data_IF_139680661410
#
_entry.id   IF_139680661410
#
_cell.length_a   1.000
_cell.length_b   1.000
_cell.length_c   1.000
_cell.angle_alpha   90.00
_cell.angle_beta   90.00
_cell.angle_gamma   90.00
#
_symmetry.space_group_name_H-M   'P 1'
#
loop_
_entity.id
_entity.type
_entity.pdbx_description
1 polymer ?
#
# COMPACT_ATOMS: atom_id res chain seq x y z
N UNK A 1 -18.43 -3.58 -17.31
CA UNK A 1 -18.39 -2.31 -17.34
C UNK A 1 -17.14 -1.76 -16.30
N UNK A 2 -16.51 -1.79 -16.90
CA UNK A 2 -14.63 -1.78 -15.62
C UNK A 2 -15.69 -0.28 -14.96
N UNK A 3 -15.97 -0.55 -13.64
CA UNK A 3 -15.78 0.73 -12.62
C UNK A 3 -14.31 1.27 -12.76
N UNK A 4 -14.89 2.56 -13.37
CA UNK A 4 -13.30 3.87 -13.81
C UNK A 4 -12.44 3.93 -12.75
N UNK A 5 -11.98 2.63 -12.07
CA UNK A 5 -10.59 2.81 -11.73
C UNK A 5 -9.50 2.93 -12.54
N UNK A 6 -8.34 4.30 -12.44
CA UNK A 6 -7.35 4.10 -13.24
C UNK A 6 -6.54 3.29 -12.28
N UNK A 7 -5.37 2.83 -12.74
CA UNK A 7 -4.34 2.82 -12.01
C UNK A 7 -3.50 3.80 -11.63
N UNK A 8 -2.61 3.97 -10.66
CA UNK A 8 -1.81 5.11 -10.24
C UNK A 8 -0.58 4.91 -11.06
N UNK A 9 -0.06 5.78 -11.86
CA UNK A 9 1.47 6.16 -12.24
C UNK A 9 1.31 4.98 -13.29
N UNK A 10 0.19 4.43 -14.35
CA UNK A 10 0.35 2.98 -14.90
C UNK A 10 1.21 3.76 -16.00
N UNK A 11 0.97 4.77 -17.18
CA UNK A 11 2.39 5.00 -17.79
C UNK A 11 3.73 5.10 -17.81
N UNK A 12 3.83 5.51 -16.03
CA UNK A 12 5.72 5.33 -15.48
C UNK A 12 5.91 4.06 -15.13
N UNK A 13 4.57 3.06 -14.51
CA UNK A 13 5.10 2.01 -14.11
C UNK A 13 5.67 0.85 -15.09
N UNK A 14 4.67 1.13 -16.18
CA UNK A 14 5.13 0.39 -17.72
C UNK A 14 6.24 0.58 -18.16
N UNK A 15 6.67 2.15 -18.09
CA UNK A 15 7.94 2.24 -18.34
C UNK A 15 9.05 1.89 -17.88
N UNK A 16 9.36 1.94 -16.59
CA UNK A 16 9.79 1.34 -15.45
C UNK A 16 10.37 -0.14 -15.86
N UNK A 17 9.32 -0.67 -15.85
CA UNK A 17 9.27 -1.88 -15.63
C UNK A 17 9.32 -2.53 -16.96
N UNK A 18 9.46 -1.97 -17.68
CA UNK A 18 9.25 -2.49 -19.21
C UNK A 18 9.14 -3.45 -19.67
N UNK A 19 7.82 -4.27 -19.43
CA UNK A 19 7.60 -6.15 -19.39
C UNK A 19 7.53 -6.17 -20.91
N UNK A 20 7.79 -7.59 -21.39
CA UNK A 20 8.49 -8.26 -22.52
C UNK A 20 7.79 -9.68 -22.70
N UNK A 21 7.18 -9.67 -24.08
CA UNK A 21 7.33 -11.20 -24.44
C UNK A 21 7.90 -12.04 -23.63
N UNK A 22 7.57 -13.20 -22.94
CA UNK A 22 8.03 -13.92 -22.53
C UNK A 22 8.46 -13.91 -21.10
N UNK A 23 8.73 -12.99 -20.31
CA UNK A 23 9.00 -12.24 -19.06
C UNK A 23 7.94 -12.42 -18.00
N UNK A 24 8.02 -13.05 -16.88
CA UNK A 24 7.83 -13.35 -15.26
C UNK A 24 7.74 -11.65 -14.80
N UNK A 25 6.63 -11.90 -14.45
CA UNK A 25 6.13 -10.65 -13.50
C UNK A 25 5.34 -10.77 -11.58
N UNK A 26 5.98 -10.30 -11.11
CA UNK A 26 4.52 -10.18 -9.57
C UNK A 26 4.46 -8.54 -9.32
N UNK A 27 3.00 -8.80 -9.63
CA UNK A 27 2.36 -7.44 -8.32
C UNK A 27 1.87 -7.56 -7.24
N UNK A 28 2.63 -7.25 -6.17
CA UNK A 28 2.50 -7.65 -5.12
C UNK A 28 1.33 -7.02 -4.23
N UNK A 29 0.90 -6.29 -4.72
CA UNK A 29 -0.65 -5.58 -4.19
C UNK A 29 -1.38 -5.38 -5.52
N UNK A 30 -1.89 -6.71 -5.48
CA UNK A 30 -2.46 -6.50 -7.33
C UNK A 30 -3.69 -6.06 -7.11
N UNK A 31 -4.63 -5.97 -5.80
CA UNK A 31 -5.69 -4.77 -6.03
C UNK A 31 -6.92 -5.28 -6.88
N UNK A 32 -7.70 -4.32 -7.56
CA UNK A 32 -8.83 -4.88 -8.96
C UNK A 32 -7.84 -5.46 -10.07
N UNK A 33 -6.52 -5.62 -10.05
CA UNK A 33 -5.99 -6.03 -11.31
C UNK A 33 -5.58 -5.13 -12.33
N UNK A 34 -5.37 -3.91 -12.20
CA UNK A 34 -5.34 -2.71 -13.26
C UNK A 34 -3.76 -2.44 -13.45
N UNK A 35 -2.93 -2.62 -12.82
CA UNK A 35 -1.83 -2.79 -12.94
C UNK A 35 -1.17 -4.07 -13.65
N UNK A 36 -1.52 -5.28 -12.71
CA UNK A 36 -1.77 -6.51 -13.27
C UNK A 36 -1.89 -6.93 -15.06
N UNK A 37 -3.46 -6.16 -15.25
CA UNK A 37 -3.88 -6.41 -16.98
C UNK A 37 -2.96 -5.73 -17.52
N UNK A 38 -2.30 -4.48 -17.36
CA UNK A 38 -1.34 -3.38 -18.69
C UNK A 38 0.07 -4.04 -18.58
N UNK A 39 0.25 -4.66 -17.85
CA UNK A 39 1.85 -5.60 -17.84
C UNK A 39 1.34 -6.97 -18.62
N UNK A 40 0.25 -7.69 -18.05
CA UNK A 40 -0.39 -8.85 -18.94
C UNK A 40 -0.32 -8.81 -20.71
N UNK A 41 -1.26 -7.57 -20.99
CA UNK A 41 -0.78 -6.88 -22.62
C UNK A 41 0.06 -6.70 -23.27
N UNK A 42 0.75 -6.17 -22.53
CA UNK A 42 2.63 -5.21 -22.90
C UNK A 42 3.34 -6.47 -22.85
N UNK A 43 3.41 -7.52 -21.95
CA UNK A 43 4.00 -8.77 -22.23
C UNK A 43 3.56 -9.63 -22.98
N UNK A 44 2.22 -9.43 -23.98
CA UNK A 44 2.19 -10.83 -24.92
C UNK A 44 3.01 -11.26 -25.46
N UNK A 45 2.97 -12.27 -26.53
CA UNK A 45 1.33 -13.48 -25.89
C UNK A 45 1.97 -14.26 -24.39
N UNK A 46 2.66 -14.50 -24.07
CA UNK A 46 3.27 -15.79 -23.41
C UNK A 46 4.09 -14.98 -22.44
N UNK A 47 4.11 -13.17 -21.95
CA UNK A 47 4.16 -13.15 -20.71
C UNK A 47 3.12 -13.78 -19.18
N UNK A 48 3.93 -13.76 -18.15
CA UNK A 48 3.44 -14.98 -16.86
C UNK A 48 2.92 -13.55 -15.64
N UNK A 49 2.09 -13.48 -15.15
CA UNK A 49 1.87 -12.49 -13.94
C UNK A 49 1.86 -13.17 -12.59
N UNK A 50 1.98 -13.06 -11.57
CA UNK A 50 1.70 -13.61 -10.03
C UNK A 50 1.62 -12.61 -9.33
N UNK A 51 -0.20 -12.37 -9.33
CA UNK A 51 -0.79 -11.68 -8.23
C UNK A 51 -0.84 -11.60 -6.88
N UNK A 52 -0.39 -10.75 -6.00
CA UNK A 52 -0.65 -11.24 -4.77
C UNK A 52 -1.09 -10.01 -4.14
N UNK A 53 -2.26 -10.62 -3.19
CA UNK A 53 -2.84 -9.48 -2.40
C UNK A 53 -3.36 -10.00 -1.12
N UNK A 54 -3.23 -9.34 -0.02
CA UNK A 54 -3.82 -9.22 1.62
C UNK A 54 -5.50 -9.78 1.40
N UNK A 55 -6.12 -8.84 0.47
CA UNK A 55 -7.75 -9.06 0.28
C UNK A 55 -8.17 -9.92 -0.44
N UNK A 56 -8.99 -11.03 0.09
CA UNK A 56 -9.63 -11.94 -0.32
C UNK A 56 -10.73 -11.67 -1.46
N UNK A 57 -11.56 -10.28 -1.46
CA UNK A 57 -12.08 -9.49 -1.83
C UNK A 57 -11.56 -9.18 -3.12
N UNK A 58 -10.44 -8.52 -3.33
CA UNK A 58 -10.00 -7.86 -4.00
C UNK A 58 -9.41 -9.26 -5.35
N UNK A 59 -9.14 -10.15 -4.52
CA UNK A 59 -8.55 -11.82 -5.71
C UNK A 59 -9.28 -11.61 -6.03
N UNK A 60 -10.72 -12.14 -5.87
CA UNK A 60 -12.54 -12.71 -6.60
C UNK A 60 -12.04 -11.27 -7.59
N UNK A 61 -12.48 -10.12 -7.23
CA UNK A 61 -12.45 -9.31 -8.52
C UNK A 61 -11.81 -9.09 -9.55
N UNK A 62 -10.37 -9.62 -9.10
CA UNK A 62 -9.12 -9.49 -10.03
C UNK A 62 -9.17 -10.39 -10.95
N UNK A 63 -9.57 -11.99 -10.22
CA UNK A 63 -9.62 -12.73 -11.05
C UNK A 63 -10.76 -12.63 -12.16
N UNK A 64 -11.78 -12.44 -12.06
CA UNK A 64 -12.75 -11.97 -13.10
C UNK A 64 -12.15 -11.12 -14.16
N UNK A 65 -11.51 -10.29 -13.37
CA UNK A 65 -11.18 -8.84 -14.36
C UNK A 65 -9.78 -9.87 -15.27
N UNK A 66 -9.41 -10.40 -14.85
CA UNK A 66 -7.81 -10.94 -15.47
C UNK A 66 -8.52 -12.35 -16.37
N UNK A 67 -9.34 -12.95 -15.99
CA UNK A 67 -9.84 -14.13 -16.79
C UNK A 67 -9.46 -14.55 -18.39
N UNK A 68 -9.45 -13.76 -18.81
CA UNK A 68 -9.08 -13.55 -20.75
C UNK A 68 -7.99 -13.73 -20.46
N UNK A 69 -6.93 -13.53 -19.75
CA UNK A 69 -5.49 -14.00 -19.89
C UNK A 69 -4.99 -15.50 -19.18
N UNK A 70 -6.00 -16.29 -18.92
CA UNK A 70 -5.83 -17.75 -18.82
C UNK A 70 -4.81 -18.26 -17.47
N UNK A 71 -4.17 -19.32 -18.38
CA UNK A 71 -3.05 -19.60 -17.63
C UNK A 71 -1.53 -18.75 -17.24
N UNK A 72 -1.78 -17.73 -18.20
CA UNK A 72 -0.89 -16.41 -18.14
C UNK A 72 -0.55 -15.86 -16.61
N UNK A 73 -1.84 -16.04 -15.75
CA UNK A 73 -2.38 -15.54 -14.26
C UNK A 73 -2.30 -16.48 -13.22
N UNK A 74 -1.05 -15.96 -12.33
CA UNK A 74 -1.48 -17.09 -10.94
C UNK A 74 -1.93 -15.79 -9.99
N UNK A 75 -2.88 -16.28 -8.88
CA UNK A 75 -3.16 -15.66 -7.58
C UNK A 75 -3.40 -16.37 -6.51
N UNK A 76 -2.38 -14.73 -6.01
CA UNK A 76 -1.72 -15.37 -4.38
C UNK A 76 -2.70 -14.60 -3.20
N UNK A 77 -3.17 -15.31 -2.03
CA UNK A 77 -3.79 -14.81 -1.17
C UNK A 77 -2.67 -14.79 -0.24
N UNK A 78 -1.96 -13.98 -0.35
CA UNK A 78 -1.10 -13.45 0.91
C UNK A 78 -0.35 -11.87 1.50
N UNK A 79 0.29 -11.62 2.48
CA UNK A 79 0.52 -10.41 2.64
C UNK A 79 1.91 -9.85 1.31
N UNK A 80 2.42 -8.91 0.50
CA UNK A 80 3.37 -8.97 -0.03
C UNK A 80 4.53 -9.00 0.65
N UNK A 81 5.12 -8.67 1.93
CA UNK A 81 5.81 -9.49 2.62
C UNK A 81 6.63 -10.90 2.96
N UNK A 82 5.51 -11.58 2.17
CA UNK A 82 5.66 -13.20 1.99
C UNK A 82 6.25 -13.68 0.17
N UNK A 83 6.03 -12.45 -0.20
CA UNK A 83 6.47 -12.40 -1.78
C UNK A 83 7.77 -13.98 -2.26
N UNK A 84 8.67 -13.81 -1.41
CA UNK A 84 9.79 -14.59 -2.33
C UNK A 84 9.20 -16.17 -1.81
N UNK A 85 8.63 -16.31 -0.74
CA UNK A 85 7.89 -17.66 -0.28
C UNK A 85 7.05 -18.08 -0.94
N UNK A 86 5.68 -16.83 -1.76
CA UNK A 86 5.13 -17.53 -2.71
C UNK A 86 5.93 -17.15 -4.08
N UNK A 87 6.36 -16.85 -4.25
CA UNK A 87 7.24 -17.36 -5.69
C UNK A 87 8.40 -18.22 -5.58
N UNK A 88 8.43 -18.53 -4.65
CA UNK A 88 9.40 -19.88 -4.75
C UNK A 88 8.43 -20.86 -4.84
N UNK A 89 6.83 -21.02 -4.00
CA UNK A 89 6.40 -22.28 -3.72
C UNK A 89 5.21 -22.71 -4.95
N UNK A 90 5.09 -21.61 -5.82
CA UNK A 90 4.93 -21.59 -7.28
C UNK A 90 5.79 -21.59 -8.21
N UNK A 91 7.21 -21.87 -7.94
CA UNK A 91 8.01 -22.08 -9.22
C UNK A 91 8.52 -20.53 -10.25
N UNK A 92 8.36 -19.87 -9.33
CA UNK A 92 8.00 -18.26 -10.14
C UNK A 92 9.67 -17.51 -9.94
N UNK A 93 10.09 -17.54 -9.11
CA UNK A 93 11.29 -17.08 -8.62
C UNK A 93 12.70 -17.74 -9.74
N UNK A 94 13.57 -17.13 -10.40
CA UNK A 94 13.24 -15.21 -10.11
C UNK A 94 12.44 -14.40 -11.31
N UNK A 95 11.67 -13.44 -11.01
CA UNK A 95 10.64 -12.73 -11.80
C UNK A 95 11.69 -11.75 -13.06
N UNK A 96 11.37 -11.11 -14.02
CA UNK A 96 12.05 -10.06 -14.75
C UNK A 96 11.33 -9.09 -14.42
N UNK A 97 10.32 -8.55 -13.57
CA UNK A 97 9.74 -7.42 -13.00
C UNK A 97 9.12 -7.68 -11.80
N UNK A 98 9.28 -7.13 -10.74
CA UNK A 98 8.47 -6.50 -9.32
C UNK A 98 7.68 -5.33 -9.21
N UNK A 99 6.30 -5.38 -8.99
CA UNK A 99 5.43 -3.91 -8.71
C UNK A 99 5.11 -4.29 -7.20
N UNK A 100 5.03 -3.14 -6.87
CA UNK A 100 4.36 -3.20 -5.70
C UNK A 100 3.74 -1.44 -5.67
N UNK A 101 2.64 -1.57 -5.63
CA UNK A 101 1.34 -0.28 -5.25
C UNK A 101 1.21 -0.17 -4.13
N UNK A 102 1.46 0.51 -2.73
CA UNK A 102 1.77 0.59 -1.17
C UNK A 102 0.20 1.40 -1.15
N UNK A 103 -0.41 0.62 0.11
CA UNK A 103 -1.86 1.79 0.59
C UNK A 103 -2.89 0.89 0.42
N UNK A 104 -3.90 1.69 0.23
CA UNK A 104 -5.33 0.93 -0.07
C UNK A 104 -6.26 1.08 -1.19
N UNK A 105 -6.98 0.12 -1.27
CA UNK A 105 -7.69 -0.05 -2.82
C UNK A 105 -9.17 0.75 -2.85
N UNK A 106 -9.41 0.59 -4.05
CA UNK A 106 -10.56 1.67 -3.80
C UNK A 106 -12.14 1.86 -3.31
N UNK A 107 -12.10 -0.22 -3.39
CA UNK A 107 -12.74 -0.74 -2.53
C UNK A 107 -13.12 -0.35 -1.55
N UNK A 108 -11.75 -0.58 -0.78
CA UNK A 108 -11.35 -0.60 1.10
C UNK A 108 -12.08 1.06 1.43
N UNK A 109 -11.71 2.22 0.39
CA UNK A 109 -12.24 3.37 0.83
C UNK A 109 -13.64 3.50 0.31
N UNK A 110 -14.25 3.31 -0.51
CA UNK A 110 -15.56 3.74 -1.41
C UNK A 110 -16.45 2.39 -0.02
N UNK A 111 -15.80 1.68 0.43
CA UNK A 111 -17.11 0.28 0.92
C UNK A 111 -17.13 1.16 2.65
N UNK A 112 -18.98 1.52 3.31
CA UNK A 112 -18.38 1.80 4.53
C UNK A 112 -18.05 0.69 5.61
N UNK A 113 -18.32 -0.58 5.15
CA UNK A 113 -17.95 -1.75 5.69
C UNK A 113 -17.06 -1.88 6.15
N UNK A 114 -15.60 -1.29 5.58
CA UNK A 114 -14.61 -2.12 5.33
C UNK A 114 -14.04 -0.82 6.45
N UNK A 115 -14.12 0.27 6.87
CA UNK A 115 -14.10 1.43 8.13
C UNK A 115 -12.60 1.82 7.73
N UNK A 116 -12.77 1.71 6.73
CA UNK A 116 -11.35 3.04 6.44
C UNK A 116 -11.23 4.42 5.85
N UNK A 117 -12.70 4.95 5.68
CA UNK A 117 -13.01 6.00 5.58
C UNK A 117 -14.32 6.91 6.38
N UNK A 118 -14.28 7.97 7.02
CA UNK A 118 -15.21 8.87 8.44
C UNK A 118 -15.93 9.55 7.12
N UNK A 119 -15.91 9.65 6.15
CA UNK A 119 -17.00 10.09 5.06
C UNK A 119 -18.60 9.70 4.98
N UNK A 120 -18.32 8.57 4.60
CA UNK A 120 -19.75 7.49 5.37
C UNK A 120 -19.16 6.45 6.69
N UNK A 121 -20.23 6.62 7.52
CA UNK A 121 -20.42 6.12 9.07
C UNK A 121 -20.27 4.38 8.64
N UNK A 122 -19.10 3.92 9.14
CA UNK A 122 -19.22 2.40 9.12
C UNK A 122 -18.40 1.86 10.77
N UNK A 123 -18.28 0.37 10.36
CA UNK A 123 -17.51 -0.21 11.68
C UNK A 123 -16.11 0.46 12.15
N UNK A 124 -15.56 0.29 13.03
CA UNK A 124 -14.17 0.46 13.35
C UNK A 124 -13.50 -1.24 12.58
N UNK A 125 -13.06 -1.33 11.89
CA UNK A 125 -12.55 -2.24 11.27
C UNK A 125 -11.11 -2.11 10.74
N UNK A 126 -10.61 -1.21 9.74
CA UNK A 126 -9.71 -1.19 8.98
C UNK A 126 -8.85 -2.38 8.58
N UNK A 127 -8.92 -3.76 8.44
CA UNK A 127 -8.26 -4.39 8.31
C UNK A 127 -8.32 -4.79 6.64
N UNK A 128 -7.36 -4.90 6.20
CA UNK A 128 -7.17 -4.92 4.68
C UNK A 128 -7.34 -6.39 4.50
N UNK A 129 -6.91 -7.41 4.98
CA UNK A 129 -7.57 -9.07 5.40
C UNK A 129 -8.74 -8.82 6.47
N UNK A 130 -10.14 -9.00 6.47
CA UNK A 130 -11.21 -8.95 7.13
C UNK A 130 -11.37 -10.08 7.83
N UNK A 131 -10.82 -11.70 7.16
CA UNK A 131 -10.17 -12.56 7.72
C UNK A 131 -9.34 -13.07 9.03
N UNK A 132 -8.70 -12.04 9.50
CA UNK A 132 -7.64 -12.15 10.19
C UNK A 132 -7.17 -10.60 11.00
N UNK A 133 -6.55 -11.39 12.36
CA UNK A 133 -6.35 -9.77 13.04
C UNK A 133 -6.87 -8.95 13.59
N UNK A 134 -6.55 -7.74 14.21
CA UNK A 134 -7.56 -7.25 15.49
C UNK A 134 -7.95 -6.01 14.04
N UNK A 135 -9.45 -5.67 14.71
CA UNK A 135 -9.80 -4.39 14.69
C UNK A 135 -9.05 -3.14 14.56
N UNK A 136 -9.85 -2.16 14.01
CA UNK A 136 -9.42 -0.47 14.62
C UNK A 136 -10.35 -0.52 15.81
N UNK A 137 -11.46 -0.78 15.80
CA UNK A 137 -11.99 -1.19 17.29
C UNK A 137 -11.39 -1.75 18.45
N UNK A 138 -10.97 -3.01 18.26
CA UNK A 138 -10.71 -3.78 19.16
C UNK A 138 -9.11 -2.86 19.52
N UNK A 139 -8.32 -2.50 18.96
CA UNK A 139 -7.57 -1.58 19.02
C UNK A 139 -7.40 -0.71 20.07
N UNK A 140 -8.33 0.10 19.31
CA UNK A 140 -8.73 1.58 20.01
C UNK A 140 -9.38 0.44 21.68
N UNK A 141 -10.23 -0.48 21.67
CA UNK A 141 -10.29 -0.69 23.16
C UNK A 141 -9.06 -1.51 24.12
N UNK A 142 -8.29 -1.52 23.32
CA UNK A 142 -6.77 -2.31 24.21
C UNK A 142 -6.21 -1.51 24.97
N UNK A 143 -5.85 -0.29 23.66
CA UNK A 143 -4.46 0.90 23.95
C UNK A 143 -5.17 1.73 25.38
N UNK A 144 -3.72 1.88 25.79
CA UNK A 144 -4.14 3.17 26.59
C UNK A 144 -3.85 4.38 26.03
N UNK A 145 -3.89 5.92 26.38
CA UNK A 145 -3.13 7.07 26.24
C UNK A 145 -2.05 7.10 26.00
N UNK A 146 -0.88 6.43 26.26
CA UNK A 146 0.19 6.96 25.99
C UNK A 146 0.62 5.85 24.65
N UNK A 147 0.04 4.39 24.27
CA UNK A 147 0.20 4.07 23.41
C UNK A 147 -0.47 4.37 22.17
N UNK A 148 -1.70 4.63 22.31
CA UNK A 148 -2.81 5.49 21.24
C UNK A 148 -1.83 7.08 20.88
N UNK A 149 -1.24 8.05 21.80
CA UNK A 149 -0.78 8.86 21.47
C UNK A 149 0.96 8.56 20.62
N UNK A 150 1.45 7.59 20.89
CA UNK A 150 2.56 7.00 20.00
C UNK A 150 1.77 6.71 18.60
N UNK A 151 1.15 5.84 18.20
CA UNK A 151 0.30 5.73 17.40
C UNK A 151 0.18 6.74 16.30
N UNK A 152 -0.56 7.73 17.02
CA UNK A 152 -1.20 9.10 16.22
C UNK A 152 0.43 9.70 15.93
N UNK A 153 1.19 10.19 16.42
CA UNK A 153 2.25 10.98 16.36
C UNK A 153 3.23 9.97 15.68
N UNK A 154 3.10 8.87 15.61
CA UNK A 154 4.47 7.99 14.88
C UNK A 154 3.99 7.57 13.51
N UNK A 155 2.60 7.28 13.47
CA UNK A 155 2.16 6.80 12.18
C UNK A 155 1.34 7.67 11.08
N UNK A 156 0.65 8.60 12.18
CA UNK A 156 -0.47 9.91 11.54
C UNK A 156 0.96 11.25 11.45
N UNK A 157 1.92 11.00 11.43
CA UNK A 157 2.86 12.45 11.90
C UNK A 157 2.19 13.98 12.14
N UNK A 158 1.01 13.57 13.53
CA UNK A 158 0.69 14.36 13.78
C UNK A 158 0.80 15.09 15.61
N UNK A 159 1.24 16.26 14.65
CA UNK A 159 1.23 17.39 16.45
C UNK A 159 0.74 17.25 17.71
N UNK A 160 -0.93 16.96 17.01
CA UNK A 160 -1.90 17.34 18.23
C UNK A 160 -2.16 15.66 18.71
N UNK A 161 -1.10 14.57 18.57
CA UNK A 161 -1.44 13.48 19.04
C UNK A 161 -1.76 12.86 20.51
N UNK A 162 -1.34 13.76 21.83
CA UNK A 162 -1.80 13.90 22.69
C UNK A 162 -3.31 14.48 23.33
N UNK A 163 -4.07 15.24 22.14
CA UNK A 163 -5.22 16.09 23.02
C UNK A 163 -5.94 15.00 21.80
N UNK A 164 -5.90 14.14 20.67
CA UNK A 164 -6.80 13.52 20.31
C UNK A 164 -6.70 11.88 21.02
N UNK A 165 -5.79 11.45 21.56
CA UNK A 165 -5.53 10.32 22.22
C UNK A 165 -6.42 10.51 23.24
N UNK A 166 -6.25 11.36 24.35
CA UNK A 166 -7.30 11.76 25.08
C UNK A 166 -8.40 11.70 25.07
N UNK A 167 -8.77 12.70 23.71
CA UNK A 167 -10.26 12.70 23.56
C UNK A 167 -10.47 11.31 22.85
N UNK A 168 -10.24 10.88 22.33
CA UNK A 168 -10.70 9.45 21.87
C UNK A 168 -10.90 8.04 23.10
N UNK A 169 -9.51 8.00 24.12
CA UNK A 169 -10.24 7.12 25.16
C UNK A 169 -11.09 8.02 26.29
N UNK A 170 -11.11 9.03 26.17
CA UNK A 170 -12.51 9.52 27.67
C UNK A 170 -13.97 9.41 26.19
N UNK A 171 -14.07 9.50 25.24
CA UNK A 171 -15.13 8.99 24.55
C UNK A 171 -15.10 7.75 24.93
N UNK A 172 -14.18 6.71 24.46
CA UNK A 172 -14.46 5.37 24.34
C UNK A 172 -14.92 4.61 26.18
N UNK A 173 -14.26 5.44 27.38
CA UNK A 173 -14.30 5.14 28.34
C UNK A 173 -16.55 5.40 28.76
N UNK A 174 -17.03 6.79 28.10
CA UNK A 174 -18.32 7.08 27.79
C UNK A 174 -19.40 5.87 27.22
N UNK A 175 -18.69 4.92 26.28
CA UNK A 175 -19.40 4.34 25.30
C UNK A 175 -19.55 5.25 23.92
N UNK A 176 -19.05 6.30 23.55
CA UNK A 176 -19.24 6.75 22.20
C UNK A 176 -18.35 6.84 20.89
N UNK A 177 -17.65 5.64 21.40
CA UNK A 177 -16.38 5.18 20.33
C UNK A 177 -17.74 3.86 19.42
N UNK A 178 -18.43 4.04 18.49
CA UNK A 178 -18.98 2.81 17.96
C UNK A 178 -19.06 2.99 16.26
N UNK A 179 -18.24 4.06 15.99
CA UNK A 179 -18.37 4.57 14.47
C UNK A 179 -16.91 4.80 13.73
N UNK A 180 -16.58 4.43 12.48
CA UNK A 180 -15.72 5.51 12.07
C UNK A 180 -16.40 7.01 11.75
N UNK A 181 -17.63 7.56 11.81
CA UNK A 181 -18.36 8.65 11.92
C UNK A 181 -17.89 9.70 13.73
N UNK A 182 -18.17 8.66 14.73
CA UNK A 182 -17.79 9.25 15.83
C UNK A 182 -16.87 9.40 16.18
N UNK A 183 -15.64 8.49 15.36
CA UNK A 183 -14.28 8.59 15.53
C UNK A 183 -14.00 9.94 15.07
N UNK A 184 -14.18 10.24 13.74
CA UNK A 184 -14.03 11.31 12.99
C UNK A 184 -14.47 12.75 13.66
N UNK A 185 -15.70 12.59 14.30
CA UNK A 185 -16.18 13.46 14.75
C UNK A 185 -15.15 14.16 16.36
N UNK A 186 -14.77 12.82 17.16
CA UNK A 186 -14.02 13.23 18.36
C UNK A 186 -12.71 14.02 17.76
N UNK A 187 -12.07 13.30 16.48
CA UNK A 187 -10.79 14.13 16.39
C UNK A 187 -11.21 15.41 16.10
N UNK A 188 -11.85 15.65 14.77
CA UNK A 188 -12.41 16.72 14.87
C UNK A 188 -12.50 17.76 16.11
N UNK A 189 -12.99 17.66 17.38
CA UNK A 189 -13.57 18.40 18.29
C UNK A 189 -12.21 18.68 19.09
N UNK A 190 -11.27 17.61 18.71
CA UNK A 190 -9.72 17.80 19.60
C UNK A 190 -8.65 18.11 18.62
N UNK A 191 -8.84 19.26 17.81
CA UNK A 191 -8.58 20.05 16.50
C UNK A 191 -8.84 21.22 16.71
N UNK A 192 -7.38 22.04 16.95
CA UNK A 192 -7.56 23.28 16.65
C UNK A 192 -8.43 23.99 15.52
N UNK A 193 -9.35 24.40 15.10
CA UNK A 193 -9.98 24.79 14.04
C UNK A 193 -9.25 25.52 12.74
N UNK A 194 -8.35 26.20 12.84
CA UNK A 194 -7.24 26.94 12.12
C UNK A 194 -6.22 25.70 11.30
N UNK A 195 -6.86 24.49 11.66
CA UNK A 195 -5.59 23.66 11.25
C UNK A 195 -6.62 22.76 10.29
N UNK A 196 -7.94 23.21 10.20
CA UNK A 196 -8.51 22.19 8.99
C UNK A 196 -8.40 22.43 8.08
N UNK A 197 -7.50 22.91 7.50
CA UNK A 197 -6.80 22.93 5.79
C UNK A 197 -6.97 21.85 4.99
N UNK A 198 -6.87 20.40 5.66
CA UNK A 198 -7.27 19.10 5.06
C UNK A 198 -8.14 18.50 6.55
N UNK A 199 -9.05 17.45 6.41
CA UNK A 199 -10.07 17.30 7.08
C UNK A 199 -9.03 16.77 8.37
N UNK A 200 -9.51 17.07 9.81
CA UNK A 200 -8.65 16.57 10.58
C UNK A 200 -8.18 15.26 10.89
N UNK A 201 -9.39 14.59 10.86
CA UNK A 201 -9.68 12.55 10.86
C UNK A 201 -8.14 12.19 10.40
N UNK A 202 -8.09 12.54 8.64
CA UNK A 202 -6.56 11.93 7.93
C UNK A 202 -5.71 11.21 8.32
N UNK A 203 -5.61 12.31 9.14
CA UNK A 203 -3.80 11.55 10.01
C UNK A 203 -4.20 10.41 10.47
N UNK A 204 -5.44 10.44 11.90
CA UNK A 204 -5.49 9.63 12.80
C UNK A 204 -5.99 8.31 12.20
N UNK A 205 -6.47 8.27 11.22
CA UNK A 205 -7.35 6.99 10.28
C UNK A 205 -6.03 6.75 9.70
N UNK A 206 -5.12 7.34 8.79
CA UNK A 206 -3.95 6.38 8.26
C UNK A 206 -3.06 6.19 9.48
N UNK A 207 -3.22 6.59 10.82
CA UNK A 207 -2.27 5.89 11.93
C UNK A 207 -3.21 4.81 12.51
N UNK A 208 -3.93 4.53 12.68
CA UNK A 208 -4.46 3.33 12.85
C UNK A 208 -4.71 2.13 12.06
N UNK A 209 -4.88 2.46 11.09
CA UNK A 209 -4.63 1.81 9.27
C UNK A 209 -3.34 1.27 9.44
N UNK A 210 -2.17 2.19 10.13
CA UNK A 210 -1.05 1.60 9.56
C UNK A 210 -0.82 0.41 10.93
N UNK A 211 -1.30 1.03 11.99
CA UNK A 211 -1.45 0.06 13.38
C UNK A 211 -2.03 -1.34 12.77
N UNK A 212 -3.18 -1.15 12.72
CA UNK A 212 -4.27 -2.57 12.37
C UNK A 212 -3.40 -3.17 11.55
N UNK A 213 -2.89 -2.55 10.56
CA UNK A 213 -2.46 -3.72 9.52
C UNK A 213 -0.76 -3.69 9.26
N UNK A 214 0.11 -3.70 9.98
CA UNK A 214 1.48 -3.57 10.31
C UNK A 214 2.21 -3.18 8.71
N UNK A 215 1.61 -2.28 8.48
CA UNK A 215 2.22 -2.00 6.97
C UNK A 215 3.72 -1.37 6.72
N UNK A 216 4.07 -0.71 7.97
CA UNK A 216 5.93 -0.46 7.70
C UNK A 216 6.76 -1.71 7.84
N UNK A 217 6.04 -2.20 8.57
CA UNK A 217 7.08 -3.79 9.23
C UNK A 217 6.98 -4.76 8.07
N UNK A 218 5.60 -4.63 7.42
CA UNK A 218 5.55 -5.55 5.96
C UNK A 218 6.56 -4.96 4.96
N UNK A 219 6.28 -3.31 4.86
CA UNK A 219 7.30 -3.01 4.00
C UNK A 219 8.89 -3.85 4.09
N UNK A 220 9.26 -3.26 5.59
CA UNK A 220 10.42 -3.55 5.89
C UNK A 220 10.60 -4.71 5.10
N UNK A 221 9.78 -5.68 5.91
CA UNK A 221 10.16 -7.33 5.38
C UNK A 221 10.35 -7.57 3.51
N UNK A 222 9.56 -7.04 3.29
CA UNK A 222 9.73 -7.11 1.68
C UNK A 222 10.85 -6.63 1.50
N UNK A 223 11.22 -5.81 1.68
CA UNK A 223 12.90 -4.79 1.47
C UNK A 223 13.56 -5.75 1.29
N UNK A 224 13.69 -6.31 2.54
CA UNK A 224 14.31 -7.03 3.02
C UNK A 224 15.18 -8.68 1.74
N UNK A 225 14.12 -9.14 1.34
CA UNK A 225 14.13 -9.88 0.52
C UNK A 225 14.13 -9.72 -1.14
N UNK A 226 13.91 -8.29 -1.59
CA UNK A 226 13.37 -8.01 -3.04
C UNK A 226 14.47 -8.71 -3.88
N UNK A 227 15.61 -8.14 -3.07
CA UNK A 227 16.41 -8.33 -4.65
C UNK A 227 16.87 -9.99 -4.77
N UNK A 228 16.29 -10.93 -3.88
CA UNK A 228 16.49 -12.52 -4.38
C UNK A 228 14.92 -12.81 -4.82
N UNK A 229 14.04 -11.88 -5.16
CA UNK A 229 12.77 -11.72 -5.89
C UNK A 229 13.32 -11.64 -7.54
N UNK A 230 14.18 -11.11 -8.07
CA UNK A 230 14.47 -10.50 -9.17
C UNK A 230 15.80 -11.11 -9.50
N UNK A 231 15.59 -11.53 -10.84
CA UNK A 231 16.49 -11.84 -11.76
C UNK A 231 17.98 -10.73 -12.03
N UNK A 232 18.84 -10.88 -12.44
CA UNK A 232 20.03 -9.94 -12.92
C UNK A 232 19.43 -9.09 -14.06
N UNK A 233 19.61 -7.98 -14.03
CA UNK A 233 18.61 -7.08 -14.85
C UNK A 233 17.27 -7.11 -14.79
N UNK A 234 16.78 -7.54 -13.74
CA UNK A 234 15.23 -7.68 -13.25
C UNK A 234 15.00 -6.53 -13.03
N UNK A 235 13.73 -5.77 -13.04
CA UNK A 235 13.31 -3.98 -12.95
C UNK A 235 11.99 -3.91 -11.89
N UNK A 236 12.39 -3.43 -10.58
CA UNK A 236 11.44 -2.96 -9.69
C UNK A 236 10.13 -1.80 -10.01
N UNK A 237 9.67 -1.64 -9.61
CA UNK A 237 8.64 -0.46 -9.27
C UNK A 237 7.79 -0.60 -7.47
N UNK A 238 8.14 0.58 -6.81
CA UNK A 238 7.39 0.72 -5.70
C UNK A 238 6.92 2.50 -5.82
N UNK A 239 5.41 2.18 -5.53
CA UNK A 239 4.54 3.19 -5.52
C UNK A 239 4.15 3.75 -3.85
N UNK A 240 4.49 4.60 -4.07
CA UNK A 240 4.03 4.78 -1.87
C UNK A 240 3.04 6.26 -1.85
N UNK A 241 2.63 6.71 -0.87
CA UNK A 241 1.00 7.55 -0.79
C UNK A 241 1.75 8.05 0.20
N UNK A 242 2.52 7.82 1.15
CA UNK A 242 2.55 8.69 2.51
C UNK A 242 4.13 8.94 2.69
N UNK A 243 4.58 9.84 3.39
CA UNK A 243 6.01 9.98 3.96
C UNK A 243 6.75 9.14 4.59
N UNK A 244 5.89 8.14 5.46
CA UNK A 244 6.66 7.03 6.09
C UNK A 244 6.99 5.60 5.04
N UNK A 245 6.14 5.28 4.18
CA UNK A 245 6.49 4.95 3.11
C UNK A 245 7.35 4.79 2.52
N UNK A 246 7.39 6.23 1.81
CA UNK A 246 8.07 6.65 0.25
C UNK A 246 10.07 6.65 1.95
N UNK A 247 9.99 7.25 2.74
CA UNK A 247 10.93 7.12 3.13
C UNK A 247 11.41 5.82 3.73
N UNK A 248 10.94 4.80 3.88
CA UNK A 248 11.70 3.52 3.83
C UNK A 248 11.63 3.26 2.83
N UNK A 249 11.35 2.88 2.17
CA UNK A 249 11.64 2.51 0.39
C UNK A 249 13.09 3.17 -0.29
N UNK A 250 12.69 4.62 0.35
CA UNK A 250 14.07 5.59 -0.53
C UNK A 250 15.36 4.75 0.10
N UNK A 251 15.31 5.12 1.92
CA UNK A 251 16.50 4.27 2.41
C UNK A 251 17.02 3.20 2.22
N UNK A 252 15.75 2.12 2.39
CA UNK A 252 16.28 0.71 1.76
C UNK A 252 17.04 0.75 0.18
N UNK A 253 16.31 1.44 -0.62
CA UNK A 253 16.76 0.95 -1.90
C UNK A 253 18.03 1.66 -2.05
N UNK A 254 18.53 2.90 -1.33
CA UNK A 254 19.97 3.43 -1.61
C UNK A 254 20.81 2.59 -0.52
N UNK A 255 20.42 1.72 0.67
CA UNK A 255 21.49 0.88 0.80
C UNK A 255 21.37 -0.07 0.27
N UNK A 256 20.60 -1.11 -0.41
CA UNK A 256 20.41 -2.21 -1.72
C UNK A 256 21.52 -1.30 -3.07
N UNK A 257 21.56 -0.28 -3.32
CA UNK A 257 22.20 0.37 -4.12
C UNK A 257 23.94 0.78 -3.55
N UNK A 258 24.32 0.37 -2.56
CA UNK A 258 25.86 0.24 -2.01
C UNK A 258 25.83 1.76 -1.54
N UNK A 259 24.77 2.43 -1.23
CA UNK A 259 24.68 4.22 -1.22
C UNK A 259 24.73 4.49 0.32
N UNK A 260 24.72 3.84 1.47
CA UNK A 260 24.03 3.71 2.89
C UNK A 260 25.45 4.11 3.87
N UNK A 261 26.81 3.67 3.03
CA UNK A 261 28.13 4.10 3.77
C UNK A 261 28.31 3.10 4.65
N UNK A 262 27.98 1.70 4.57
CA UNK A 262 27.41 0.87 5.16
C UNK A 262 28.83 -0.37 4.67
N UNK A 263 29.55 0.22 3.85
CA UNK A 263 30.52 -0.80 2.88
C UNK A 263 30.12 -2.46 1.92
N UNK A 264 28.51 -2.51 2.15
CA UNK A 264 27.63 -3.35 1.52
C UNK A 264 28.24 -3.27 -0.15
N UNK A 265 28.15 -4.89 -0.55
CA UNK A 265 28.31 -4.67 -2.00
C UNK A 265 26.57 -3.96 -2.84
N UNK A 266 26.25 -2.89 -3.79
CA UNK A 266 25.37 -2.70 -4.18
C UNK A 266 24.94 -4.07 -4.87
N UNK A 267 23.66 -4.36 -4.96
CA UNK A 267 22.48 -5.24 -5.21
C UNK A 267 21.75 -4.77 -6.10
N UNK A 268 21.47 -3.69 -6.28
CA UNK A 268 20.68 -2.54 -6.85
C UNK A 268 21.15 -1.90 -7.68
N UNK A 269 20.88 -1.30 -9.06
CA UNK A 269 20.98 0.22 -9.19
C UNK A 269 19.55 1.08 -9.42
N UNK A 270 19.70 2.20 -8.65
CA UNK A 270 18.66 2.69 -9.25
C UNK A 270 18.12 3.33 -10.60
N UNK A 271 16.95 3.24 -11.19
CA UNK A 271 16.90 3.93 -11.94
C UNK A 271 15.89 5.37 -12.27
N UNK A 272 15.57 6.04 -10.92
CA UNK A 272 15.50 7.27 -11.04
C UNK A 272 16.19 8.00 -10.13
N UNK A 273 16.79 9.01 -10.58
CA UNK A 273 17.49 9.69 -9.26
C UNK A 273 16.40 10.32 -8.59
N UNK A 274 15.62 10.90 -8.71
CA UNK A 274 14.22 11.83 -8.09
C UNK A 274 13.23 10.81 -8.14
N UNK A 275 12.01 11.16 -7.50
CA UNK A 275 10.83 10.41 -7.29
C UNK A 275 9.81 11.10 -8.50
N UNK A 276 9.41 10.14 -8.99
CA UNK A 276 8.46 10.28 -10.38
C UNK A 276 6.97 10.44 -9.06
N UNK A 277 5.90 11.64 -10.15
CA UNK A 277 4.82 11.71 -9.26
C UNK A 277 4.04 12.13 -10.45
N UNK A 278 2.70 12.10 -10.54
CA UNK A 278 1.37 12.12 -11.38
C UNK A 278 1.71 13.72 -12.30
N UNK A 279 1.57 13.38 -13.18
CA UNK A 279 1.74 14.97 -14.16
C UNK A 279 0.11 15.63 -13.20
N UNK A 280 -0.42 16.97 -14.07
CA UNK A 280 -1.37 17.32 -14.01
C UNK A 280 -2.39 16.66 -14.67
N UNK A 281 -2.14 16.56 -15.73
CA UNK A 281 -3.44 15.56 -16.21
C UNK A 281 -3.94 14.11 -15.50
N UNK A 282 -3.39 13.47 -14.92
CA UNK A 282 -3.68 12.73 -14.80
C UNK A 282 -3.95 12.71 -12.79
N UNK A 283 -3.45 14.08 -12.83
CA UNK A 283 -4.04 14.38 -10.94
C UNK A 283 -4.98 15.11 -10.93
N UNK A 284 -6.08 15.37 -12.44
CA UNK A 284 -7.14 16.02 -12.58
C UNK A 284 -8.19 14.94 -12.81
N UNK A 285 -7.50 14.05 -13.38
CA UNK A 285 -8.82 12.81 -13.67
C UNK A 285 -8.61 11.68 -12.65
N UNK A 286 -7.53 11.68 -12.02
CA UNK A 286 -7.38 10.49 -10.77
C UNK A 286 -6.73 11.15 -9.22
N UNK A 287 -7.90 11.79 -8.68
CA UNK A 287 -7.26 12.55 -7.69
C UNK A 287 -6.49 11.11 -6.53
N UNK A 288 -6.77 10.03 -6.48
CA UNK A 288 -5.62 9.02 -5.74
C UNK A 288 -4.00 9.32 -6.01
N UNK A 289 -3.72 9.89 -7.30
CA UNK A 289 -2.72 10.03 -8.08
C UNK A 289 -1.83 10.98 -7.11
N UNK A 290 -2.46 11.90 -6.72
CA UNK A 290 -1.54 13.18 -5.91
C UNK A 290 -0.71 13.04 -5.41
N UNK A 291 -0.62 12.18 -4.01
CA UNK A 291 0.51 11.81 -3.21
C UNK A 291 1.32 10.58 -3.74
N UNK A 292 0.73 10.03 -5.27
CA UNK A 292 1.56 8.92 -5.52
C UNK A 292 3.08 9.47 -5.72
N UNK A 293 3.93 8.50 -5.54
CA UNK A 293 5.62 8.91 -5.63
C UNK A 293 6.16 7.16 -6.00
N UNK A 294 6.75 7.58 -7.54
CA UNK A 294 7.42 5.95 -8.07
C UNK A 294 8.46 6.14 -7.43
N UNK A 295 9.30 4.67 -7.13
CA UNK A 295 10.76 4.54 -7.47
C UNK A 295 11.10 3.46 -8.20
N UNK A 296 11.98 3.48 -9.00
CA UNK A 296 12.62 2.13 -10.05
C UNK A 296 13.78 1.93 -9.60
N UNK A 297 14.21 0.56 -9.58
CA UNK A 297 15.34 0.10 -9.74
C UNK A 297 15.30 -1.40 -10.14
N UNK A 298 16.86 -1.57 -10.68
CA UNK A 298 17.86 -2.61 -11.68
C UNK A 298 17.68 -3.63 -10.40
N UNK A 299 17.61 -4.88 -10.73
CA UNK A 299 18.81 -5.89 -9.77
C UNK A 299 20.32 -6.03 -10.84
N UNK A 300 21.46 -6.08 -10.53
CA UNK A 300 22.71 -6.19 -10.30
C UNK A 300 23.40 -7.15 -10.37
#
# INVERSE_FOLDING_TARGET
>A
MSDGHEPVLLDEVLGWLDPRPGGRYCDATLGLGGHARAILERSAPDGRLIGIDRDPQALVVAGASLAEFGDRVTLVHAPFSRALEVLTEVGAVPVDGFLVDLGVSSPQLDRPERGFSFRDSGPLDMRMDPSQGETAGDLLRRVDEQELESIIRDYGEERYAGRIARGIIAARDRGELDSTGALGAIVARAMPRHEWHKNPATRTFQALRIAVNHELEQIERLLDQLADCLRPGGRLCIIAFHSLEDRIVKRRLRALAGRAGTGAPARVRLLNKHVVVAGDAERARNPRSRSAKLRAAERI
#
